data_IF_789400411673
#
_entry.id   IF_789400411673
#
_cell.length_a   1.000
_cell.length_b   1.000
_cell.length_c   1.000
_cell.angle_alpha   90.00
_cell.angle_beta   90.00
_cell.angle_gamma   90.00
#
_symmetry.space_group_name_H-M   'P 1'
#
loop_
_entity.id
_entity.type
_entity.pdbx_description
1 polymer ?
#
# COMPACT_ATOMS: atom_id res chain seq x y z
N UNK A 1 -0.67 -52.18 16.03
CA UNK A 1 -1.80 -51.47 15.73
C UNK A 1 -1.94 -49.71 14.68
N UNK A 2 -2.52 -49.85 13.59
CA UNK A 2 -1.81 -48.85 12.92
C UNK A 2 -3.56 -47.89 13.00
N UNK A 3 -2.80 -46.59 13.49
CA UNK A 3 -3.69 -45.59 13.13
C UNK A 3 -2.64 -44.25 12.26
N UNK A 4 -2.74 -44.51 11.12
CA UNK A 4 -3.89 -43.71 9.97
C UNK A 4 -3.46 -42.29 10.12
N UNK A 5 -2.38 -42.03 9.62
CA UNK A 5 -2.70 -40.70 9.23
C UNK A 5 -4.08 -39.98 8.04
N UNK A 6 -4.77 -39.97 9.32
CA UNK A 6 -5.87 -39.24 8.43
C UNK A 6 -5.28 -36.97 8.34
N UNK A 7 -5.01 -37.60 6.86
CA UNK A 7 -5.11 -36.49 5.95
C UNK A 7 -6.46 -35.81 6.22
N UNK A 8 -6.09 -34.24 7.01
CA UNK A 8 -7.41 -33.67 7.19
C UNK A 8 -7.60 -32.54 5.80
N UNK A 9 -8.97 -32.62 4.91
CA UNK A 9 -9.37 -32.09 4.26
C UNK A 9 -9.12 -30.93 3.89
N UNK A 10 -9.05 -30.10 2.75
CA UNK A 10 -9.37 -28.62 2.68
C UNK A 10 -7.46 -28.38 2.60
N UNK A 11 -6.72 -28.31 2.09
CA UNK A 11 -4.76 -27.98 2.34
C UNK A 11 -5.36 -27.75 0.29
N UNK A 12 -5.86 -26.32 0.38
CA UNK A 12 -6.44 -26.10 -1.46
C UNK A 12 -5.15 -24.82 -1.36
N UNK A 13 -4.39 -25.93 -1.75
CA UNK A 13 -3.02 -24.73 -3.00
C UNK A 13 -3.84 -24.16 -3.98
N UNK A 14 -3.33 -23.02 -4.76
CA UNK A 14 -4.01 -22.12 -5.78
C UNK A 14 -3.59 -21.38 -5.78
N UNK A 15 -3.82 -20.86 -7.23
CA UNK A 15 -3.72 -19.82 -7.75
C UNK A 15 -5.12 -18.13 -7.12
N UNK A 16 -4.36 -17.72 -6.78
CA UNK A 16 -6.04 -16.19 -6.90
C UNK A 16 -5.29 -15.25 -7.24
N UNK A 17 -6.77 -14.02 -7.75
CA UNK A 17 -6.14 -12.80 -8.19
C UNK A 17 -7.02 -12.02 -6.89
N UNK A 18 -6.65 -10.87 -6.70
CA UNK A 18 -7.41 -9.98 -5.57
C UNK A 18 -7.54 -8.64 -6.28
N UNK A 19 -8.47 -7.93 -6.22
CA UNK A 19 -8.72 -6.44 -5.84
C UNK A 19 -8.59 -5.82 -4.48
N UNK A 20 -8.27 -4.90 -4.60
CA UNK A 20 -8.58 -4.09 -3.56
C UNK A 20 -8.80 -2.52 -3.07
N UNK A 21 -9.51 -1.88 -2.10
CA UNK A 21 -9.24 -0.48 -2.61
C UNK A 21 -9.40 -0.15 -1.24
N UNK A 22 -9.77 1.30 -0.85
CA UNK A 22 -10.03 1.71 0.61
C UNK A 22 -9.23 3.32 1.11
N UNK A 23 -8.96 3.93 2.13
CA UNK A 23 -8.48 5.46 2.66
C UNK A 23 -7.19 4.88 2.90
N UNK A 24 -6.09 5.53 2.37
CA UNK A 24 -4.43 5.87 2.50
C UNK A 24 -4.70 6.94 3.06
N UNK A 25 -4.62 7.21 4.43
CA UNK A 25 -3.52 8.25 5.15
C UNK A 25 -2.03 8.61 5.16
N UNK A 26 -1.54 9.44 3.84
CA UNK A 26 -0.53 9.84 4.40
C UNK A 26 -0.12 10.52 5.34
N UNK A 27 1.18 10.45 6.37
CA UNK A 27 1.83 10.92 7.26
C UNK A 27 2.02 12.44 6.74
N UNK A 28 1.79 12.99 7.57
CA UNK A 28 2.92 14.58 7.46
C UNK A 28 4.44 14.38 7.43
N UNK A 29 4.68 15.31 6.07
CA UNK A 29 6.12 15.06 6.17
C UNK A 29 6.90 16.40 6.46
N UNK A 30 8.11 15.99 6.89
CA UNK A 30 8.83 17.11 7.77
C UNK A 30 9.79 18.05 6.99
N UNK A 31 9.58 19.21 6.59
CA UNK A 31 10.68 19.44 5.24
C UNK A 31 11.84 20.07 5.91
N UNK A 32 12.96 20.09 5.74
CA UNK A 32 14.66 20.34 6.54
C UNK A 32 15.26 21.25 5.03
N UNK A 33 15.15 22.44 4.76
CA UNK A 33 15.74 23.17 4.12
C UNK A 33 16.79 23.97 4.81
N UNK A 34 17.78 23.64 4.51
CA UNK A 34 19.39 24.49 4.76
C UNK A 34 19.81 23.71 6.59
N UNK A 35 19.29 23.14 7.07
CA UNK A 35 19.09 22.60 8.46
C UNK A 35 18.28 23.26 9.80
N UNK A 36 16.98 23.81 8.83
CA UNK A 36 15.37 24.20 9.68
C UNK A 36 14.98 23.13 9.41
N UNK A 37 14.55 22.47 10.51
CA UNK A 37 13.47 21.60 10.43
C UNK A 37 11.86 22.66 10.43
N UNK A 38 11.29 22.98 9.29
CA UNK A 38 9.25 22.76 9.15
C UNK A 38 8.44 22.06 9.68
N UNK A 39 8.41 21.74 10.90
CA UNK A 39 7.10 20.58 11.33
C UNK A 39 6.26 21.38 10.50
N UNK A 40 5.09 19.84 9.73
CA UNK A 40 3.64 20.10 9.36
C UNK A 40 3.71 21.12 8.54
N UNK A 41 4.60 21.15 7.45
CA UNK A 41 4.46 22.52 6.09
C UNK A 41 3.40 21.42 5.19
N UNK A 42 3.29 20.21 4.79
CA UNK A 42 2.37 19.32 3.82
C UNK A 42 1.49 18.68 4.58
N UNK A 43 -0.34 18.84 4.61
CA UNK A 43 -1.20 17.84 5.33
C UNK A 43 -1.64 17.70 3.67
N UNK A 44 -1.54 16.28 3.81
CA UNK A 44 -1.93 15.45 2.22
C UNK A 44 -3.32 15.15 2.91
N UNK A 45 -3.76 15.46 1.86
CA UNK A 45 -5.70 14.42 1.69
C UNK A 45 -5.58 13.31 1.70
N UNK A 46 -6.48 12.58 2.69
CA UNK A 46 -6.40 11.03 2.16
C UNK A 46 -6.59 10.65 0.63
N UNK A 47 -6.15 9.77 0.07
CA UNK A 47 -6.29 9.17 -1.53
C UNK A 47 -6.97 7.89 -1.24
N UNK A 48 -7.81 7.44 -2.13
CA UNK A 48 -8.06 6.28 -2.56
C UNK A 48 -7.14 5.44 -3.42
N UNK A 49 -6.37 4.16 -2.58
CA UNK A 49 -5.67 3.41 -3.39
C UNK A 49 -6.65 2.71 -4.18
N UNK A 50 -5.89 2.09 -5.24
CA UNK A 50 -6.20 0.83 -5.84
C UNK A 50 -4.96 0.03 -6.26
N UNK A 51 -5.69 -1.44 -5.88
CA UNK A 51 -4.25 -2.29 -5.43
C UNK A 51 -5.53 -3.66 -6.97
N UNK A 52 -4.31 -4.40 -7.62
CA UNK A 52 -4.71 -5.14 -8.35
C UNK A 52 -3.52 -6.28 -8.00
N UNK A 53 -3.84 -7.43 -7.52
CA UNK A 53 -2.68 -8.42 -7.82
C UNK A 53 -3.20 -9.87 -7.84
N UNK A 54 -1.95 -10.65 -8.38
CA UNK A 54 -2.17 -12.09 -8.23
C UNK A 54 -1.04 -12.55 -7.55
N UNK A 55 -1.77 -13.76 -6.98
CA UNK A 55 -1.13 -14.84 -5.99
C UNK A 55 -1.49 -16.37 -5.88
N UNK A 56 -0.18 -17.11 -5.22
CA UNK A 56 -0.68 -18.36 -4.94
C UNK A 56 -0.41 -18.56 -3.60
N UNK A 57 -1.52 -19.18 -3.10
CA UNK A 57 -1.56 -20.04 -1.48
C UNK A 57 -1.25 -21.04 -1.64
N UNK A 58 -0.65 -21.48 -0.86
CA UNK A 58 -0.01 -23.11 -0.21
C UNK A 58 -0.10 -22.74 1.77
N UNK A 59 -0.98 -23.83 1.58
CA UNK A 59 -1.54 -23.88 3.41
C UNK A 59 -1.75 -22.63 3.90
N UNK A 60 -0.73 -22.33 5.31
CA UNK A 60 -1.15 -21.04 6.11
C UNK A 60 -0.29 -19.86 4.79
N UNK A 61 0.02 -20.00 3.55
CA UNK A 61 1.09 -19.37 3.52
C UNK A 61 0.82 -18.81 1.97
N UNK A 62 0.89 -17.37 1.48
CA UNK A 62 0.42 -17.02 0.24
C UNK A 62 1.26 -15.98 -0.07
N UNK A 63 1.81 -16.00 -1.39
CA UNK A 63 2.87 -15.59 -2.03
C UNK A 63 1.74 -14.50 -3.31
N UNK A 64 2.19 -13.22 -3.28
CA UNK A 64 1.33 -12.11 -4.31
C UNK A 64 2.72 -10.97 -5.00
N UNK A 65 1.82 -10.93 -6.05
CA UNK A 65 2.71 -9.39 -7.42
C UNK A 65 1.52 -8.91 -6.90
N UNK A 66 1.49 -7.40 -6.45
CA UNK A 66 0.83 -6.50 -6.75
C UNK A 66 0.97 -5.28 -7.50
N UNK A 67 -0.06 -4.67 -8.21
CA UNK A 67 0.36 -3.16 -8.51
C UNK A 67 -0.71 -2.37 -7.56
N UNK A 68 0.10 -1.08 -7.42
CA UNK A 68 -0.89 0.05 -6.83
C UNK A 68 -0.89 1.22 -7.20
N UNK A 69 -2.02 1.69 -7.81
CA UNK A 69 -2.09 3.16 -7.77
C UNK A 69 -2.90 4.03 -6.61
N UNK A 70 -2.43 5.21 -6.44
CA UNK A 70 -2.86 6.02 -5.95
C UNK A 70 -2.71 7.80 -5.94
N UNK A 71 -3.57 8.38 -5.98
CA UNK A 71 -3.57 9.92 -6.57
C UNK A 71 -3.87 10.84 -5.38
N UNK A 72 -3.70 11.78 -4.89
CA UNK A 72 -4.03 12.33 -3.65
C UNK A 72 -3.50 13.84 -4.21
N UNK A 73 -4.95 14.31 -4.13
CA UNK A 73 -4.48 16.15 -4.17
C UNK A 73 -4.59 16.78 -3.05
N UNK A 74 -3.29 17.63 -3.05
CA UNK A 74 -2.69 18.64 -2.00
C UNK A 74 -3.67 19.65 -1.97
N UNK A 75 -4.08 19.74 -0.40
CA UNK A 75 -4.65 20.67 0.15
C UNK A 75 -4.06 21.66 0.67
N UNK A 76 -4.40 22.76 0.65
CA UNK A 76 -3.19 24.58 0.53
C UNK A 76 -3.87 25.09 1.82
N UNK A 77 -2.52 25.22 2.36
CA UNK A 77 -1.92 26.02 3.38
C UNK A 77 -0.95 27.19 2.61
N UNK A 78 -1.35 28.21 3.07
CA UNK A 78 -0.54 29.71 2.80
C UNK A 78 0.76 29.67 3.89
N UNK A 79 1.83 29.85 3.54
CA UNK A 79 3.02 29.86 4.47
C UNK A 79 3.02 31.33 4.00
N UNK A 80 2.91 32.58 5.11
CA UNK A 80 3.20 33.81 4.63
C UNK A 80 3.25 34.74 3.77
N UNK A 81 1.33 34.42 3.16
CA UNK A 81 1.18 35.16 1.63
C UNK A 81 1.65 34.40 0.77
N UNK A 82 2.91 33.46 0.46
CA UNK A 82 3.55 32.84 -0.75
C UNK A 82 2.26 31.40 -1.05
N UNK A 83 2.26 31.63 -2.23
CA UNK A 83 1.09 30.73 -2.99
C UNK A 83 2.41 29.33 -3.27
N UNK A 84 2.35 28.37 -2.57
CA UNK A 84 3.59 27.24 -2.71
C UNK A 84 2.44 26.24 -3.49
N UNK A 85 1.75 26.20 -4.27
CA UNK A 85 1.46 25.53 -5.60
C UNK A 85 2.55 25.71 -6.68
N UNK A 86 3.14 27.02 -6.81
CA UNK A 86 3.82 27.36 -8.12
C UNK A 86 5.12 27.00 -7.91
N UNK A 87 5.53 26.44 -6.45
CA UNK A 87 6.97 25.51 -6.22
C UNK A 87 6.66 23.93 -6.08
N UNK A 88 5.75 23.14 -5.52
CA UNK A 88 4.98 22.05 -5.02
C UNK A 88 4.35 21.40 -5.99
N UNK A 89 4.00 21.98 -7.03
CA UNK A 89 2.61 21.24 -8.01
C UNK A 89 1.65 21.18 -7.57
N UNK A 90 0.46 20.81 -8.20
CA UNK A 90 -1.24 20.63 -8.09
C UNK A 90 -1.46 18.99 -7.57
N UNK A 91 -0.59 18.07 -8.11
CA UNK A 91 -1.05 16.68 -7.71
C UNK A 91 -0.42 15.89 -7.83
N UNK A 92 -0.14 14.87 -6.48
CA UNK A 92 0.91 14.13 -6.26
C UNK A 92 0.28 12.52 -6.58
N UNK A 93 1.13 11.75 -7.74
CA UNK A 93 0.49 10.19 -7.93
C UNK A 93 1.66 9.57 -7.82
N UNK A 94 1.33 8.15 -6.62
CA UNK A 94 2.38 7.57 -6.40
C UNK A 94 1.65 5.77 -7.00
N UNK A 95 2.69 5.19 -7.32
CA UNK A 95 2.15 3.94 -8.59
C UNK A 95 3.17 2.70 -7.67
N UNK A 96 2.81 1.46 -6.95
CA UNK A 96 3.95 0.73 -6.88
C UNK A 96 3.95 -0.83 -7.45
N UNK A 97 5.09 -1.08 -7.22
CA UNK A 97 4.84 -2.96 -7.95
C UNK A 97 5.67 -3.85 -6.53
N UNK A 98 4.98 -4.35 -6.34
CA UNK A 98 5.17 -4.92 -4.97
C UNK A 98 5.12 -6.42 -4.73
N UNK A 99 5.92 -7.10 -4.18
CA UNK A 99 5.96 -8.86 -3.76
C UNK A 99 5.69 -8.98 -2.43
N UNK A 100 4.43 -9.61 -2.20
CA UNK A 100 4.17 -9.13 -0.74
C UNK A 100 4.27 -11.40 -0.36
N UNK A 101 4.49 -11.65 0.67
CA UNK A 101 4.51 -12.91 1.40
C UNK A 101 3.20 -11.90 2.62
N UNK A 102 2.24 -13.76 2.26
CA UNK A 102 1.36 -13.35 4.16
C UNK A 102 1.36 -14.76 4.56
N UNK A 103 1.45 -14.75 5.69
CA UNK A 103 1.21 -15.70 6.71
C UNK A 103 -0.51 -15.86 7.13
N UNK A 104 -1.11 -16.81 6.98
CA UNK A 104 -2.68 -16.61 7.58
C UNK A 104 -2.38 -17.19 8.44
N UNK A 105 -3.25 -17.34 9.57
CA UNK A 105 -3.73 -17.58 10.92
C UNK A 105 -4.97 -18.33 10.56
N UNK A 106 -4.98 -19.67 10.74
CA UNK A 106 -6.50 -20.01 10.11
C UNK A 106 -7.26 -20.55 11.85
N UNK A 107 -8.01 -19.32 12.29
CA UNK A 107 -8.66 -19.73 13.58
C UNK A 107 -10.35 -20.54 13.32
N UNK A 108 -10.78 -20.22 12.40
CA UNK A 108 -11.68 -21.11 12.06
C UNK A 108 -11.74 -21.17 10.68
N UNK A 109 -12.40 -22.05 9.87
CA UNK A 109 -13.14 -22.40 8.55
C UNK A 109 -13.44 -21.73 7.55
N UNK A 110 -14.16 -20.74 8.18
CA UNK A 110 -14.31 -19.36 7.33
C UNK A 110 -13.72 -17.59 7.61
N UNK A 111 -13.02 -17.62 8.49
CA UNK A 111 -12.18 -16.48 9.46
C UNK A 111 -10.63 -17.01 9.49
N UNK A 112 -10.00 -16.16 8.53
CA UNK A 112 -8.37 -16.40 8.77
C UNK A 112 -7.78 -15.25 8.56
N UNK A 113 -7.43 -14.46 9.57
CA UNK A 113 -6.90 -13.50 10.04
C UNK A 113 -5.29 -13.81 9.43
N UNK A 114 -4.53 -12.15 9.07
CA UNK A 114 -3.15 -12.88 8.28
C UNK A 114 -2.40 -11.58 8.87
N UNK A 115 -1.41 -11.73 8.67
CA UNK A 115 0.23 -10.97 8.57
C UNK A 115 0.54 -10.66 6.98
N UNK A 116 1.37 -9.76 7.08
CA UNK A 116 1.53 -9.35 5.57
C UNK A 116 2.99 -8.51 5.55
N UNK A 117 4.02 -8.52 4.63
CA UNK A 117 5.28 -8.10 4.35
C UNK A 117 5.54 -8.14 2.92
N UNK A 118 5.71 -6.80 2.85
CA UNK A 118 6.19 -6.91 1.21
C UNK A 118 7.32 -6.12 0.60
N UNK A 119 7.93 -6.23 0.04
CA UNK A 119 8.91 -5.40 -0.93
C UNK A 119 8.83 -5.10 -2.38
N UNK A 120 9.52 -3.77 -2.57
CA UNK A 120 8.83 -3.76 -4.28
C UNK A 120 9.57 -2.29 -4.87
N UNK A 121 9.29 -1.63 -5.54
CA UNK A 121 9.22 -0.19 -6.05
C UNK A 121 8.03 0.52 -6.52
N UNK A 122 8.45 1.88 -5.98
CA UNK A 122 7.30 2.81 -5.83
C UNK A 122 8.14 3.97 -6.66
N UNK A 123 7.39 4.37 -7.45
CA UNK A 123 7.30 5.96 -8.45
C UNK A 123 6.18 6.95 -7.93
N UNK A 124 7.10 7.83 -7.33
CA UNK A 124 5.88 9.12 -7.28
C UNK A 124 6.04 9.94 -8.49
N UNK A 125 5.37 10.34 -8.81
CA UNK A 125 5.11 11.80 -9.74
C UNK A 125 4.50 12.82 -9.49
N UNK A 126 5.03 13.65 -9.60
CA UNK A 126 4.01 15.34 -8.84
C UNK A 126 4.13 16.01 -10.32
N UNK A 127 3.04 16.26 -10.64
CA UNK A 127 2.39 17.35 -11.49
C UNK A 127 2.41 18.82 -10.92
N UNK A 128 3.46 20.08 -11.79
CA UNK A 128 3.18 21.30 -11.77
C UNK A 128 2.55 21.60 -12.96
N UNK A 129 1.88 22.38 -12.83
CA UNK A 129 1.49 23.58 -14.15
C UNK A 129 2.48 24.37 -14.35
N UNK A 130 2.43 24.46 -15.53
CA UNK A 130 3.45 25.37 -16.46
C UNK A 130 5.19 25.17 -16.74
N UNK A 131 5.23 23.05 -15.97
CA UNK A 131 6.52 22.85 -16.09
C UNK A 131 6.54 21.27 -16.16
N UNK A 132 7.67 20.33 -16.98
CA UNK A 132 7.80 19.24 -17.17
C UNK A 132 7.41 18.37 -15.34
N UNK A 133 6.50 17.38 -15.91
CA UNK A 133 6.46 16.36 -14.90
C UNK A 133 7.66 15.78 -14.41
N UNK A 134 7.65 15.90 -12.84
CA UNK A 134 9.13 14.96 -11.96
C UNK A 134 8.57 13.81 -11.66
N UNK A 135 8.86 12.75 -12.40
CA UNK A 135 8.76 11.09 -11.38
C UNK A 135 10.22 10.86 -10.90
N UNK A 136 10.19 9.96 -9.73
CA UNK A 136 11.18 9.83 -8.88
C UNK A 136 10.60 8.16 -8.71
N UNK A 137 11.60 7.49 -8.96
CA UNK A 137 11.54 5.89 -8.66
C UNK A 137 12.67 5.42 -7.67
N UNK A 138 12.02 4.79 -6.71
CA UNK A 138 12.93 4.23 -5.05
C UNK A 138 12.29 2.52 -4.80
N UNK A 139 13.33 2.56 -3.60
CA UNK A 139 12.83 0.95 -3.24
C UNK A 139 11.76 1.35 -2.44
N UNK A 140 10.61 0.42 -2.37
CA UNK A 140 9.54 0.48 -0.99
C UNK A 140 9.37 -1.41 -0.20
N UNK A 141 9.07 -0.54 0.74
CA UNK A 141 8.26 -1.64 1.99
C UNK A 141 7.47 -1.39 2.40
N UNK A 142 6.61 -2.29 2.77
CA UNK A 142 4.97 -2.56 3.02
C UNK A 142 4.76 -3.29 4.20
N UNK A 143 4.30 -3.63 5.06
CA UNK A 143 3.76 -4.27 6.44
C UNK A 143 2.58 -4.36 6.52
N UNK A 144 1.90 -5.17 6.73
CA UNK A 144 0.46 -5.20 7.34
C UNK A 144 0.03 -6.44 8.16
N UNK A 145 -1.62 -6.24 8.55
CA UNK A 145 -2.47 -6.92 8.89
C UNK A 145 -3.47 -6.82 8.70
N UNK A 146 -4.28 -8.17 8.99
CA UNK A 146 -6.18 -8.08 8.20
C UNK A 146 -6.51 -9.47 8.24
N UNK A 147 -7.78 -9.57 8.22
CA UNK A 147 -8.96 -10.85 8.08
C UNK A 147 -9.23 -10.69 6.67
N UNK A 148 -9.05 -12.54 5.94
CA UNK A 148 -10.47 -12.86 5.41
C UNK A 148 -11.39 -13.40 5.87
N UNK A 149 -12.10 -13.38 5.36
CA UNK A 149 -13.69 -14.46 5.01
C UNK A 149 -14.19 -14.36 4.30
N UNK A 150 -14.19 -16.32 4.21
CA UNK A 150 -15.15 -17.06 3.17
C UNK A 150 -16.53 -16.26 2.76
N UNK A 151 -16.55 -15.72 1.91
CA UNK A 151 -18.23 -15.82 1.71
C UNK A 151 -18.51 -16.40 0.70
N UNK A 152 -17.75 -16.93 0.17
CA UNK A 152 -18.40 -18.49 -0.79
C UNK A 152 -17.07 -19.12 -1.10
N UNK A 153 -17.50 -20.40 -1.93
CA UNK A 153 -16.19 -21.35 -2.40
C UNK A 153 -15.01 -21.02 -2.65
N UNK A 154 -15.34 -19.57 -3.25
CA UNK A 154 -13.96 -19.41 -4.13
C UNK A 154 -13.90 -18.12 -4.07
N UNK A 155 -14.29 -16.93 -3.24
CA UNK A 155 -14.73 -15.65 -3.27
C UNK A 155 -14.40 -15.27 -1.35
N UNK A 156 -13.13 -14.55 -1.27
CA UNK A 156 -12.94 -14.13 0.01
C UNK A 156 -13.30 -12.44 -0.10
N UNK A 157 -13.73 -12.41 0.96
CA UNK A 157 -13.65 -10.93 1.56
C UNK A 157 -12.20 -10.29 2.31
N UNK A 158 -11.44 -9.44 2.35
CA UNK A 158 -10.40 -8.83 2.60
C UNK A 158 -10.25 -7.43 3.73
N UNK A 159 -10.51 -7.57 4.98
CA UNK A 159 -10.30 -6.51 5.48
C UNK A 159 -8.62 -6.42 6.02
N UNK A 160 -8.09 -5.20 5.80
CA UNK A 160 -6.65 -5.11 5.84
C UNK A 160 -6.29 -3.77 6.34
N UNK A 161 -4.97 -3.66 7.03
CA UNK A 161 -4.52 -2.59 7.26
C UNK A 161 -3.13 -2.47 7.14
N UNK A 162 -2.47 -2.09 6.02
CA UNK A 162 -1.21 -1.45 5.47
C UNK A 162 -0.74 -0.47 6.02
N UNK A 163 0.61 -0.57 6.17
CA UNK A 163 1.85 0.77 6.63
C UNK A 163 2.43 0.09 4.93
N UNK A 164 2.53 1.35 4.10
CA UNK A 164 3.38 1.38 3.06
C UNK A 164 4.85 2.57 3.50
N UNK A 165 5.54 2.52 3.18
CA UNK A 165 7.14 3.24 2.76
C UNK A 165 7.48 3.31 1.74
N UNK A 166 7.63 3.99 0.82
CA UNK A 166 9.36 3.96 -0.02
C UNK A 166 10.16 4.95 0.55
N UNK A 167 11.06 3.85 -0.17
CA UNK A 167 12.82 5.11 0.86
C UNK A 167 12.78 5.59 -0.86
N UNK A 168 12.26 6.10 -1.32
CA UNK A 168 12.54 7.32 -2.46
C UNK A 168 13.11 8.53 -1.26
N UNK A 169 14.63 9.38 -1.70
CA UNK A 169 14.67 10.25 -1.29
C UNK A 169 15.25 11.03 -1.85
N UNK A 170 14.79 12.54 -2.36
CA UNK A 170 15.00 13.23 -3.31
C UNK A 170 13.38 13.57 -3.97
N UNK A 171 12.17 13.89 -3.64
CA UNK A 171 11.40 13.93 -4.49
C UNK A 171 11.08 15.42 -5.16
N UNK A 172 12.22 16.25 -4.47
CA UNK A 172 12.19 17.98 -4.87
C UNK A 172 14.03 17.99 -4.40
N UNK A 173 14.91 18.46 -5.64
CA UNK A 173 16.21 18.98 -5.28
C UNK A 173 16.63 20.05 -4.27
N UNK A 174 15.38 20.23 -3.43
CA UNK A 174 15.61 20.87 -2.32
C UNK A 174 15.41 20.60 -1.05
N UNK A 175 14.78 18.81 -0.54
CA UNK A 175 14.32 18.25 0.41
C UNK A 175 14.00 16.66 0.06
N UNK A 176 14.28 16.08 1.29
CA UNK A 176 14.02 14.81 1.66
C UNK A 176 12.54 14.57 1.91
N UNK A 177 11.84 14.23 1.13
CA UNK A 177 10.52 13.58 1.36
C UNK A 177 9.97 12.48 1.01
N UNK A 178 9.90 11.87 2.37
CA UNK A 178 9.85 9.73 2.17
C UNK A 178 8.31 10.01 2.95
N UNK A 179 6.96 9.89 1.83
CA UNK A 179 5.56 9.94 2.24
C UNK A 179 5.40 8.28 2.71
N UNK A 180 5.32 8.32 3.86
CA UNK A 180 4.93 7.05 4.49
C UNK A 180 2.59 7.40 4.74
N UNK A 181 2.78 6.41 4.45
CA UNK A 181 0.95 5.84 4.65
C UNK A 181 0.19 4.90 5.27
N UNK A 182 -0.62 4.75 5.96
CA UNK A 182 -1.29 4.15 6.56
C UNK A 182 -2.79 3.47 5.39
N UNK A 183 -2.93 2.39 5.04
CA UNK A 183 -4.15 2.22 4.08
C UNK A 183 -4.63 1.37 5.10
N UNK A 184 -6.53 1.80 5.03
CA UNK A 184 -6.86 0.99 5.27
C UNK A 184 -8.06 0.25 4.54
N UNK A 185 -7.91 -0.92 4.26
CA UNK A 185 -8.21 -1.68 2.53
C UNK A 185 -8.94 -2.49 2.75
N UNK A 186 -10.43 -2.84 2.39
CA UNK A 186 -11.17 -3.49 1.75
C UNK A 186 -11.32 -4.62 0.22
N UNK A 187 -10.75 -5.44 -0.04
CA UNK A 187 -10.66 -6.53 -1.15
C UNK A 187 -11.60 -7.65 -1.00
N UNK A 188 -11.71 -7.99 -2.27
CA UNK A 188 -11.99 -9.13 -2.88
C UNK A 188 -11.43 -10.01 -3.46
N UNK A 189 -11.18 -11.44 -3.01
CA UNK A 189 -10.32 -11.98 -3.75
C UNK A 189 -10.50 -13.76 -4.22
N UNK A 190 -10.44 -13.82 -5.64
CA UNK A 190 -10.93 -15.06 -6.31
C UNK A 190 -10.28 -16.08 -6.46
N UNK A 191 -10.26 -17.45 -5.74
CA UNK A 191 -9.14 -18.36 -6.00
C UNK A 191 -9.93 -19.61 -6.80
N UNK A 192 -9.07 -19.93 -7.83
CA UNK A 192 -8.85 -20.25 -8.85
C UNK A 192 -9.24 -22.08 -8.46
#
# INVERSE_FOLDING_TARGET
MPNAFAGNANQQSGVYASVSTGLGIVANSNITPGGITINNLITYKSGVPFIGAVGFKSDAYRLEAAFEYQSNNVDKEKLDGVNLTSVLGNSVSISSYMANYYYDINVTDDIAPYLTAGLGSATITTKSTGFPDESQRGFAYQLGAGIGINALKNIVIDFGYRYFKPSAKNVLNIANVSPQSNNFLVGLRYNF
#
